data_IF_901549945351
#
_entry.id   IF_901549945351
#
_cell.length_a   1.000
_cell.length_b   1.000
_cell.length_c   1.000
_cell.angle_alpha   90.00
_cell.angle_beta   90.00
_cell.angle_gamma   90.00
#
_symmetry.space_group_name_H-M   'P 1'
#
loop_
_entity.id
_entity.type
_entity.pdbx_description
1 polymer ?
#
# COMPACT_ATOMS: atom_id res chain seq x y z
N UNK A 1 -3.54 8.81 -4.06
CA UNK A 1 -5.18 9.27 -4.41
C UNK A 1 -5.08 8.94 -6.02
N UNK A 2 -5.86 8.20 -6.35
CA UNK A 2 -6.04 7.50 -7.90
C UNK A 2 -6.87 8.88 -7.93
N UNK A 3 -6.79 10.11 -9.09
CA UNK A 3 -7.61 10.89 -9.80
C UNK A 3 -7.58 10.21 -11.13
N UNK A 4 -9.25 10.71 -11.23
CA UNK A 4 -10.03 10.47 -12.88
C UNK A 4 -9.85 8.80 -12.60
N UNK A 5 -9.51 8.32 -13.94
CA UNK A 5 -9.47 6.94 -14.42
C UNK A 5 -8.15 6.37 -14.14
N UNK A 6 -7.36 7.11 -13.51
CA UNK A 6 -6.36 6.43 -12.95
C UNK A 6 -6.31 5.22 -11.93
N UNK A 7 -7.72 5.03 -11.76
CA UNK A 7 -8.30 3.96 -10.42
C UNK A 7 -8.04 2.33 -11.29
N UNK A 8 -8.30 2.57 -12.47
CA UNK A 8 -7.72 1.41 -13.72
C UNK A 8 -6.30 0.88 -13.11
N UNK A 9 -5.51 1.58 -12.99
CA UNK A 9 -3.84 0.98 -11.97
C UNK A 9 -4.20 0.31 -10.81
N UNK A 10 -4.99 0.58 -10.27
CA UNK A 10 -5.27 -0.17 -8.95
C UNK A 10 -4.57 -0.91 -8.29
N UNK A 11 -4.69 -2.35 -9.30
CA UNK A 11 -3.41 -3.28 -9.41
C UNK A 11 -2.03 -2.75 -9.48
N UNK A 12 -1.55 -2.36 -9.91
CA UNK A 12 -0.04 -1.75 -9.90
C UNK A 12 0.81 -0.74 -8.63
N UNK A 13 -0.80 -0.26 -8.46
CA UNK A 13 -0.49 0.54 -6.90
C UNK A 13 -0.66 -0.51 -6.14
N UNK A 14 -1.63 -1.45 -6.05
CA UNK A 14 -0.96 -2.63 -4.87
C UNK A 14 0.07 -3.56 -4.88
N UNK A 15 0.38 -3.79 -6.16
CA UNK A 15 1.93 -4.44 -6.48
C UNK A 15 3.06 -3.63 -5.50
N UNK A 16 2.65 -2.02 -6.07
CA UNK A 16 4.11 -1.14 -5.57
C UNK A 16 3.73 -0.98 -3.53
N UNK A 17 2.49 -0.97 -3.13
CA UNK A 17 2.77 -0.79 -1.40
C UNK A 17 3.59 -2.32 -0.95
N UNK A 18 2.87 -3.80 -1.91
CA UNK A 18 3.60 -4.88 -1.45
C UNK A 18 5.08 -4.91 -1.57
N UNK A 19 5.58 -3.98 -2.49
CA UNK A 19 6.85 -4.45 -3.05
C UNK A 19 7.35 -3.34 -1.48
N UNK A 20 6.86 -2.32 -1.47
CA UNK A 20 7.51 -1.56 -0.13
C UNK A 20 7.13 -1.99 1.50
N UNK A 21 6.02 -3.02 1.31
CA UNK A 21 6.55 -3.28 2.71
C UNK A 21 7.33 -4.56 2.66
N UNK A 22 7.90 -5.25 1.45
CA UNK A 22 8.83 -6.33 1.72
C UNK A 22 9.93 -5.58 1.74
N UNK A 23 10.72 -4.36 1.32
CA UNK A 23 11.93 -3.78 1.43
C UNK A 23 11.71 -2.88 2.89
N UNK A 24 10.38 -2.83 3.32
CA UNK A 24 10.58 -2.41 4.98
C UNK A 24 10.01 -3.82 6.23
N UNK A 25 10.36 -4.89 5.66
CA UNK A 25 9.92 -6.16 6.39
C UNK A 25 10.97 -6.06 7.19
N UNK A 26 12.15 -5.97 7.97
CA UNK A 26 13.45 -5.14 8.81
C UNK A 26 13.19 -4.58 9.64
N UNK A 27 12.83 -3.22 9.06
CA UNK A 27 12.20 -1.90 9.80
C UNK A 27 10.90 -1.71 10.67
N UNK A 28 10.00 -2.24 9.96
CA UNK A 28 8.40 -2.11 10.05
C UNK A 28 7.73 -3.98 9.74
N UNK A 29 6.69 -3.80 10.52
CA UNK A 29 6.03 -4.86 10.33
C UNK A 29 4.47 -4.44 9.97
N UNK A 30 3.96 -4.79 8.82
CA UNK A 30 2.34 -4.45 8.50
C UNK A 30 1.66 -4.68 9.43
N UNK A 31 0.41 -3.67 10.03
CA UNK A 31 -0.42 -4.11 10.76
C UNK A 31 -1.73 -3.79 9.71
N UNK A 32 -2.01 -3.25 8.46
CA UNK A 32 -3.31 -3.95 7.52
C UNK A 32 -2.80 -3.61 5.62
N UNK A 33 -3.24 -4.60 5.27
CA UNK A 33 -2.85 -5.06 3.98
C UNK A 33 -3.45 -3.81 3.12
N UNK A 34 -2.79 -3.65 2.13
CA UNK A 34 -3.13 -2.11 0.82
C UNK A 34 -4.66 -2.58 0.76
N UNK A 35 -5.64 -1.42 1.25
CA UNK A 35 -7.17 -1.45 1.04
C UNK A 35 -7.72 -0.16 0.03
N UNK A 36 -8.36 -0.48 -0.73
CA UNK A 36 -8.71 1.11 -1.44
C UNK A 36 -9.97 1.02 -0.66
N UNK A 37 -10.20 2.70 -0.66
CA UNK A 37 -11.35 3.06 0.13
C UNK A 37 -11.43 4.28 -0.59
N UNK A 38 -12.63 4.36 -0.99
CA UNK A 38 -12.80 5.53 -2.72
C UNK A 38 -11.91 5.18 -3.68
N UNK A 39 -11.17 6.36 -3.29
CA UNK A 39 -9.85 6.99 -4.23
C UNK A 39 -8.74 6.95 -3.57
N UNK A 40 -8.56 6.10 -2.22
CA UNK A 40 -7.23 6.25 -1.46
C UNK A 40 -6.91 4.76 -1.78
N UNK A 41 -5.72 4.40 -1.87
CA UNK A 41 -5.40 3.03 -1.28
C UNK A 41 -4.31 3.22 -0.57
N UNK A 42 -4.82 2.79 0.40
CA UNK A 42 -3.76 2.68 1.93
C UNK A 42 -2.96 1.77 2.41
N UNK A 43 -1.83 1.53 3.18
CA UNK A 43 -1.15 0.36 3.75
C UNK A 43 -1.01 0.80 5.13
N UNK A 44 -0.57 0.45 6.30
CA UNK A 44 -0.29 1.00 7.61
C UNK A 44 0.97 -0.23 7.88
N UNK A 45 1.66 -0.11 8.43
CA UNK A 45 3.15 -0.34 8.73
C UNK A 45 3.56 0.19 9.80
N UNK A 46 3.68 -0.72 11.24
CA UNK A 46 3.82 0.24 12.30
C UNK A 46 5.72 -0.13 12.34
N UNK A 47 6.58 0.76 13.10
CA UNK A 47 7.85 0.07 12.98
C UNK A 47 8.46 -0.85 14.00
N UNK A 48 9.48 -1.53 13.88
CA UNK A 48 9.88 -2.47 14.66
C UNK A 48 10.66 -2.26 15.61
N UNK A 49 10.09 -1.93 16.61
CA UNK A 49 10.44 -0.83 17.59
C UNK A 49 10.17 0.21 17.84
#
# INVERSE_FOLDING_TARGET
FFKGRSIIFKEQGQILLLRLAQDLEELGKVEQMPKLEGKRMTMFIAPKK
#
